data_IF_190350061199
#
_entry.id   IF_190350061199
#
_cell.length_a   1.000
_cell.length_b   1.000
_cell.length_c   1.000
_cell.angle_alpha   90.00
_cell.angle_beta   90.00
_cell.angle_gamma   90.00
#
_symmetry.space_group_name_H-M   'P 1'
#
loop_
_entity.id
_entity.type
_entity.pdbx_description
1 polymer ?
#
# COMPACT_ATOMS: atom_id res chain seq x y z
N UNK A 1 3.78 -35.02 -3.88
CA UNK A 1 3.96 -33.86 -4.42
C UNK A 1 3.39 -32.83 -4.79
N UNK A 2 1.94 -33.01 -5.42
CA UNK A 2 1.03 -32.48 -5.64
C UNK A 2 -0.32 -32.33 -4.65
N UNK A 3 -0.26 -33.65 -4.52
CA UNK A 3 -1.56 -34.19 -3.44
C UNK A 3 -0.99 -33.65 -2.00
N UNK A 4 0.32 -33.42 -1.58
CA UNK A 4 0.73 -33.24 -0.79
C UNK A 4 0.47 -31.40 -0.22
N UNK A 5 0.02 -30.63 -1.04
CA UNK A 5 -0.49 -29.22 -0.71
C UNK A 5 -1.86 -29.47 -0.61
N UNK A 6 -2.71 -30.34 -1.26
CA UNK A 6 -3.95 -30.38 -0.94
C UNK A 6 -4.59 -31.28 0.44
N UNK A 7 -3.71 -31.78 1.06
CA UNK A 7 -3.70 -32.85 2.52
C UNK A 7 -3.46 -31.60 3.50
N UNK A 8 -2.52 -30.41 2.90
CA UNK A 8 -1.93 -29.12 3.91
C UNK A 8 -3.10 -28.45 4.07
N UNK A 9 -3.72 -27.83 2.92
CA UNK A 9 -4.86 -26.89 2.61
C UNK A 9 -5.81 -27.71 3.58
N UNK A 10 -6.56 -29.03 3.81
CA UNK A 10 -7.68 -29.45 4.25
C UNK A 10 -7.34 -29.40 5.60
N UNK A 11 -5.81 -29.91 6.16
CA UNK A 11 -5.61 -30.14 7.21
C UNK A 11 -5.09 -28.64 7.90
N UNK A 12 -5.57 -27.36 7.25
CA UNK A 12 -5.44 -25.93 7.97
C UNK A 12 -6.94 -25.64 7.49
N UNK A 13 -7.97 -26.02 7.01
CA UNK A 13 -9.24 -26.32 7.56
C UNK A 13 -10.12 -26.40 8.89
N UNK A 14 -9.36 -27.92 8.76
CA UNK A 14 -9.74 -28.58 9.79
C UNK A 14 -8.93 -27.91 11.38
N UNK A 15 -8.24 -26.95 11.26
CA UNK A 15 -7.69 -26.38 12.45
C UNK A 15 -8.71 -24.91 12.13
N UNK A 16 -9.23 -24.49 11.39
CA UNK A 16 -10.87 -23.79 12.17
C UNK A 16 -11.38 -24.10 13.42
N UNK A 17 -10.62 -23.80 14.34
CA UNK A 17 -11.20 -24.46 15.83
C UNK A 17 -13.21 -24.43 15.40
N UNK A 18 -13.86 -24.77 15.52
CA UNK A 18 -15.29 -24.97 15.63
C UNK A 18 -15.34 -23.48 16.47
N UNK A 19 -15.66 -22.17 15.84
CA UNK A 19 -16.33 -21.39 17.02
C UNK A 19 -17.26 -21.62 18.20
N UNK A 20 -16.40 -22.24 19.61
CA UNK A 20 -17.11 -22.56 20.47
C UNK A 20 -17.68 -21.71 20.91
N UNK A 21 -19.12 -21.41 20.69
CA UNK A 21 -20.64 -19.90 20.95
C UNK A 21 -20.08 -20.29 22.61
N UNK A 22 -19.43 -19.82 23.53
CA UNK A 22 -18.78 -19.69 25.07
C UNK A 22 -20.27 -18.79 25.16
N UNK A 23 -21.09 -19.61 26.01
CA UNK A 23 -22.18 -18.92 26.69
C UNK A 23 -21.82 -17.98 27.60
N UNK A 24 -21.39 -16.71 27.23
CA UNK A 24 -21.37 -15.39 28.08
C UNK A 24 -21.90 -15.33 29.42
N UNK A 25 -22.52 -15.87 30.07
CA UNK A 25 -24.18 -15.83 30.75
C UNK A 25 -23.23 -16.75 31.34
N UNK A 26 -22.73 -18.19 31.73
CA UNK A 26 -22.05 -18.76 32.37
C UNK A 26 -20.67 -18.93 33.32
N UNK A 27 -19.90 -17.91 32.37
CA UNK A 27 -18.17 -17.38 33.29
C UNK A 27 -18.46 -16.11 34.54
N UNK A 28 -17.50 -16.28 34.88
CA UNK A 28 -17.05 -15.64 36.54
C UNK A 28 -16.64 -14.03 35.74
N UNK A 29 -16.49 -13.06 36.70
CA UNK A 29 -16.47 -11.74 35.85
C UNK A 29 -15.09 -11.46 35.77
N UNK A 30 -14.08 -12.06 36.57
CA UNK A 30 -12.89 -12.57 36.24
C UNK A 30 -12.11 -13.41 35.38
N UNK A 31 -13.06 -14.12 34.92
CA UNK A 31 -12.52 -15.10 33.62
C UNK A 31 -13.11 -14.25 32.41
N UNK A 32 -14.11 -13.21 32.28
CA UNK A 32 -14.39 -12.88 31.35
C UNK A 32 -13.67 -11.45 31.25
N UNK A 33 -12.95 -10.93 32.32
CA UNK A 33 -12.01 -9.85 32.19
C UNK A 33 -10.74 -10.08 31.85
N UNK A 34 -10.32 -11.71 32.17
CA UNK A 34 -9.00 -12.64 31.29
C UNK A 34 -9.33 -12.54 29.85
N UNK A 35 -10.56 -13.19 29.59
CA UNK A 35 -10.55 -13.67 28.18
C UNK A 35 -10.83 -12.43 27.32
N UNK A 36 -11.56 -11.40 27.82
CA UNK A 36 -11.01 -9.66 27.23
C UNK A 36 -9.86 -9.29 27.26
N UNK A 37 -8.93 -9.26 27.76
CA UNK A 37 -7.75 -9.01 27.93
C UNK A 37 -6.75 -9.57 26.82
N UNK A 38 -7.32 -11.15 26.75
CA UNK A 38 -6.66 -11.79 25.40
C UNK A 38 -7.28 -11.94 24.54
N UNK A 39 -8.28 -11.46 24.02
CA UNK A 39 -9.10 -11.25 22.87
C UNK A 39 -7.98 -9.57 22.25
N UNK A 40 -7.96 -9.03 23.33
CA UNK A 40 -7.32 -7.50 23.11
C UNK A 40 -6.15 -7.55 22.45
N UNK A 41 -5.18 -8.18 22.86
CA UNK A 41 -3.74 -8.93 22.65
C UNK A 41 -3.72 -9.44 21.19
N UNK A 42 -4.73 -10.71 20.45
CA UNK A 42 -4.76 -10.89 19.65
C UNK A 42 -5.10 -9.89 18.52
N UNK A 43 -6.13 -9.14 18.89
CA UNK A 43 -6.27 -7.91 17.98
C UNK A 43 -5.54 -7.31 17.56
N UNK A 44 -4.76 -6.60 18.86
CA UNK A 44 -3.33 -5.89 18.41
C UNK A 44 -2.48 -6.36 17.55
N UNK A 45 -2.27 -7.84 17.78
CA UNK A 45 -1.14 -9.13 17.24
C UNK A 45 -1.80 -9.03 15.91
N UNK A 46 -2.67 -8.88 15.23
CA UNK A 46 -3.91 -9.15 14.06
C UNK A 46 -3.42 -7.50 13.27
N UNK A 47 -3.79 -7.07 13.94
CA UNK A 47 -3.82 -5.41 13.55
C UNK A 47 -2.37 -5.36 13.18
N UNK A 48 -1.27 -5.31 13.88
CA UNK A 48 0.16 -4.93 13.63
C UNK A 48 0.42 -5.77 12.28
N UNK A 49 0.47 -7.92 12.11
CA UNK A 49 0.18 -8.46 11.12
C UNK A 49 -0.50 -7.61 9.38
N UNK A 50 -1.63 -7.05 9.59
CA UNK A 50 -2.18 -6.37 8.48
C UNK A 50 -1.68 -5.31 8.08
N UNK A 51 -0.96 -4.45 9.13
CA UNK A 51 0.25 -3.36 8.59
C UNK A 51 1.09 -3.53 7.96
N UNK A 52 1.64 -4.66 8.33
CA UNK A 52 3.17 -5.49 7.90
C UNK A 52 2.57 -5.33 6.13
N UNK A 53 1.47 -6.48 5.95
CA UNK A 53 1.05 -6.75 4.92
C UNK A 53 0.77 -5.76 3.59
N UNK A 54 -0.34 -4.49 4.42
CA UNK A 54 -0.18 -3.38 3.58
C UNK A 54 0.94 -3.00 3.15
N UNK A 55 2.20 -2.15 4.08
CA UNK A 55 3.14 -2.14 3.87
C UNK A 55 3.92 -2.81 2.46
N UNK A 56 3.99 -4.22 2.64
CA UNK A 56 4.55 -5.48 1.72
C UNK A 56 3.89 -4.77 0.29
N UNK A 57 2.39 -4.52 0.11
CA UNK A 57 1.61 -4.37 -1.11
C UNK A 57 2.37 -2.85 -1.74
N UNK A 58 2.34 -1.74 -0.75
CA UNK A 58 2.90 -0.67 -1.62
C UNK A 58 4.60 -0.66 -1.61
N UNK A 59 5.23 -1.81 -0.88
CA UNK A 59 6.46 -1.95 -1.42
C UNK A 59 7.24 -2.70 -2.90
N UNK A 60 5.75 -3.59 -3.05
CA UNK A 60 5.67 -4.28 -3.82
C UNK A 60 5.15 -3.78 -5.25
N UNK A 61 4.22 -2.70 -5.11
CA UNK A 61 4.09 -1.55 -6.07
C UNK A 61 4.78 -0.91 -6.35
N UNK A 62 6.18 0.03 -5.61
CA UNK A 62 7.12 0.77 -5.70
C UNK A 62 8.18 -0.28 -6.53
N UNK A 63 8.09 -1.39 -6.26
CA UNK A 63 9.44 -2.65 -7.23
C UNK A 63 8.96 -2.55 -8.74
N UNK A 64 7.72 -2.89 -9.13
CA UNK A 64 6.87 -2.53 -10.16
C UNK A 64 7.14 -1.23 -10.57
N UNK A 65 6.76 -0.67 -10.31
CA UNK A 65 6.68 1.09 -11.37
C UNK A 65 8.32 1.39 -11.44
N UNK A 66 9.42 0.62 -10.40
CA UNK A 66 10.61 0.78 -10.87
C UNK A 66 10.67 -0.09 -11.99
N UNK A 67 10.57 -0.82 -12.24
CA UNK A 67 10.75 -1.82 -13.71
C UNK A 67 10.18 -1.30 -14.62
N UNK A 68 9.20 -0.48 -14.76
CA UNK A 68 8.37 0.23 -15.53
C UNK A 68 9.06 1.15 -16.05
N UNK A 69 9.47 2.13 -14.84
CA UNK A 69 10.52 2.98 -15.31
C UNK A 69 12.05 3.51 -15.87
N UNK A 70 12.21 1.96 -15.74
CA UNK A 70 13.43 2.00 -16.42
C UNK A 70 13.63 1.60 -17.74
N UNK A 71 12.49 1.23 -18.25
CA UNK A 71 11.85 0.60 -19.88
C UNK A 71 10.88 1.28 -20.30
N UNK A 72 10.43 2.66 -20.78
CA UNK A 72 9.56 3.46 -20.61
C UNK A 72 9.10 3.35 -22.42
N UNK A 73 9.90 2.93 -22.93
CA UNK A 73 9.54 2.66 -24.39
C UNK A 73 8.86 1.25 -24.77
N UNK A 74 8.78 0.79 -23.99
CA UNK A 74 7.95 -0.89 -23.80
C UNK A 74 6.98 -1.28 -22.77
N UNK A 75 6.81 -0.08 -22.44
CA UNK A 75 5.83 0.08 -21.19
C UNK A 75 4.66 0.96 -21.15
N UNK A 76 5.15 2.09 -22.41
CA UNK A 76 4.39 2.93 -22.10
C UNK A 76 4.17 3.90 -20.63
N UNK A 77 5.03 4.02 -19.59
CA UNK A 77 5.32 4.68 -18.48
C UNK A 77 5.18 5.92 -19.05
N UNK A 78 4.01 6.58 -18.24
CA UNK A 78 4.04 8.03 -18.58
C UNK A 78 5.03 8.70 -17.40
N UNK A 79 5.82 9.03 -18.75
CA UNK A 79 7.15 9.60 -18.04
C UNK A 79 7.36 10.43 -17.46
N UNK A 80 7.00 10.34 -16.09
CA UNK A 80 7.14 11.66 -15.20
C UNK A 80 8.76 12.35 -14.60
N UNK A 81 9.17 12.84 -16.17
CA UNK A 81 10.43 13.49 -16.04
C UNK A 81 10.02 14.59 -16.95
N UNK A 82 9.05 15.27 -16.45
CA UNK A 82 8.35 16.61 -17.09
C UNK A 82 9.59 17.42 -17.67
N UNK A 83 10.42 17.53 -16.16
CA UNK A 83 12.01 18.39 -16.09
C UNK A 83 12.78 18.07 -17.44
N UNK A 84 13.09 16.80 -17.43
CA UNK A 84 14.02 16.80 -18.63
C UNK A 84 13.44 16.96 -20.06
N UNK A 85 12.20 16.66 -20.46
CA UNK A 85 11.21 17.01 -21.47
C UNK A 85 11.25 18.36 -21.49
N UNK A 86 11.46 19.62 -20.67
CA UNK A 86 11.51 20.61 -20.77
C UNK A 86 12.29 21.04 -21.01
N UNK A 87 13.75 20.60 -20.47
CA UNK A 87 15.09 21.38 -20.77
C UNK A 87 15.44 20.65 -22.26
N UNK A 88 14.90 19.36 -23.06
CA UNK A 88 15.32 19.50 -24.50
C UNK A 88 14.12 20.40 -25.20
N UNK A 89 12.96 20.39 -24.76
CA UNK A 89 12.15 21.55 -25.45
C UNK A 89 12.76 22.80 -25.52
N UNK A 90 13.54 23.67 -24.67
CA UNK A 90 13.96 24.72 -24.13
C UNK A 90 15.02 24.92 -25.29
N UNK A 91 15.59 23.63 -25.52
CA UNK A 91 17.28 23.84 -26.36
C UNK A 91 16.71 23.92 -27.81
N UNK A 92 15.65 22.76 -28.14
CA UNK A 92 15.01 22.98 -29.54
C UNK A 92 14.31 24.32 -30.52
N UNK A 93 13.73 24.99 -29.30
CA UNK A 93 13.45 26.31 -29.29
C UNK A 93 14.24 27.03 -29.36
N UNK A 94 15.41 27.18 -28.84
CA UNK A 94 16.74 28.21 -28.98
C UNK A 94 17.31 28.16 -30.37
N UNK A 95 16.84 26.36 -31.15
CA UNK A 95 17.59 26.49 -32.40
C UNK A 95 16.63 26.87 -33.33
N UNK A 96 15.31 27.01 -33.13
CA UNK A 96 14.42 26.98 -34.60
C UNK A 96 14.34 28.84 -34.19
N UNK A 97 14.81 29.48 -33.29
CA UNK A 97 14.88 31.15 -33.71
C UNK A 97 16.05 31.35 -34.11
N UNK A 98 16.81 30.82 -33.66
CA UNK A 98 18.34 31.17 -34.84
C UNK A 98 18.35 31.05 -36.22
N UNK A 99 17.43 30.08 -36.76
CA UNK A 99 17.64 30.16 -38.07
C UNK A 99 16.34 31.46 -38.58
N UNK A 100 15.69 31.54 -38.05
CA UNK A 100 14.42 32.68 -38.42
C UNK A 100 15.10 33.89 -38.50
N UNK A 101 16.42 34.51 -37.56
CA UNK A 101 16.64 35.57 -37.73
C UNK A 101 17.85 35.89 -38.82
N UNK A 102 18.53 34.70 -40.02
CA UNK A 102 19.12 34.71 -41.00
C UNK A 102 18.43 35.06 -41.98
N UNK A 103 16.94 35.45 -41.95
CA UNK A 103 16.06 34.98 -43.11
C UNK A 103 15.56 35.92 -43.83
N UNK A 104 15.58 37.20 -43.03
CA UNK A 104 14.99 38.36 -43.94
C UNK A 104 15.68 39.59 -44.53
N UNK A 105 15.72 39.29 -45.98
CA UNK A 105 16.20 40.34 -46.79
C UNK A 105 15.86 39.40 -48.51
N UNK A 106 14.70 40.30 -49.15
CA UNK A 106 14.58 40.47 -50.30
C UNK A 106 13.78 39.39 -50.87
N UNK A 107 12.53 40.50 -51.52
CA UNK A 107 11.06 39.97 -52.35
C UNK A 107 11.46 39.16 -53.64
N UNK A 108 10.44 38.55 -53.67
CA UNK A 108 9.92 38.20 -54.96
C UNK A 108 10.94 37.63 -56.44
N UNK A 109 10.98 36.33 -56.67
CA UNK A 109 10.74 35.77 -57.80
C UNK A 109 11.34 34.15 -57.32
N UNK A 110 11.68 34.22 -56.73
CA UNK A 110 11.88 32.66 -55.83
C UNK A 110 11.09 32.10 -55.48
N UNK A 111 9.48 31.83 -55.83
CA UNK A 111 9.00 31.23 -54.55
C UNK A 111 8.81 29.60 -54.86
N UNK A 112 9.12 29.14 -56.43
CA UNK A 112 9.54 27.92 -56.56
C UNK A 112 10.82 27.38 -56.29
N UNK A 113 11.84 28.30 -55.94
CA UNK A 113 13.19 27.91 -55.37
C UNK A 113 12.89 27.33 -54.06
N UNK A 114 12.20 28.28 -53.38
CA UNK A 114 12.30 28.57 -51.80
C UNK A 114 11.38 27.61 -51.39
N UNK A 115 10.29 27.26 -52.22
CA UNK A 115 9.52 25.86 -51.81
C UNK A 115 10.43 24.59 -51.99
N UNK A 116 11.02 24.33 -52.96
CA UNK A 116 11.67 23.37 -53.52
C UNK A 116 13.27 23.37 -52.20
N UNK A 117 13.52 24.38 -51.94
CA UNK A 117 14.55 24.23 -51.04
C UNK A 117 14.05 23.90 -49.64
N UNK A 118 12.87 24.18 -49.06
CA UNK A 118 12.18 23.75 -47.93
C UNK A 118 11.46 22.73 -48.02
N UNK A 119 11.32 22.01 -49.26
CA UNK A 119 11.05 20.48 -49.28
C UNK A 119 12.03 19.77 -49.21
N UNK A 120 13.42 19.93 -49.38
CA UNK A 120 14.40 19.16 -49.46
C UNK A 120 15.24 19.56 -48.12
N UNK A 121 14.74 20.83 -47.52
CA UNK A 121 15.12 20.65 -46.05
C UNK A 121 14.34 19.70 -45.02
N UNK A 122 13.18 19.60 -45.32
CA UNK A 122 12.07 19.21 -44.72
C UNK A 122 12.55 17.55 -44.99
N UNK A 123 12.80 16.75 -46.02
CA UNK A 123 13.06 15.65 -46.71
C UNK A 123 14.24 15.50 -45.73
N UNK A 124 15.23 16.40 -46.00
CA UNK A 124 16.46 15.70 -44.73
C UNK A 124 15.97 16.24 -43.21
N UNK A 125 15.22 16.91 -42.91
CA UNK A 125 14.96 16.58 -41.49
C UNK A 125 13.97 15.01 -40.89
N UNK A 126 13.12 14.83 -41.90
CA UNK A 126 12.61 13.48 -42.10
C UNK A 126 13.61 12.17 -41.91
N UNK A 127 15.03 12.41 -42.97
CA UNK A 127 15.73 11.24 -43.03
C UNK A 127 16.61 11.56 -41.56
N UNK A 128 16.95 12.32 -41.25
CA UNK A 128 17.66 13.05 -40.14
C UNK A 128 16.67 12.15 -38.33
N UNK A 129 15.24 12.24 -38.81
CA UNK A 129 14.39 11.83 -37.73
C UNK A 129 14.42 10.38 -38.09
N UNK A 130 14.36 10.12 -39.51
CA UNK A 130 14.27 8.09 -39.34
C UNK A 130 15.73 7.78 -38.83
N UNK A 131 16.74 8.49 -38.67
CA UNK A 131 18.46 7.87 -38.38
C UNK A 131 18.14 8.31 -37.44
N UNK A 132 17.73 9.41 -36.34
CA UNK A 132 17.86 9.45 -34.70
C UNK A 132 16.88 7.89 -34.70
N UNK A 133 15.93 8.14 -35.43
CA UNK A 133 14.70 6.55 -34.78
C UNK A 133 15.12 5.39 -34.81
N UNK A 134 16.20 5.13 -35.53
CA UNK A 134 16.70 3.83 -35.92
C UNK A 134 18.06 3.78 -35.28
N UNK A 135 18.58 4.73 -34.77
CA UNK A 135 19.78 5.02 -33.68
C UNK A 135 19.06 4.99 -32.05
N UNK A 136 17.94 5.40 -31.95
CA UNK A 136 17.03 5.06 -30.40
C UNK A 136 17.00 3.51 -30.56
N UNK A 137 16.64 3.25 -31.73
CA UNK A 137 15.94 1.37 -31.20
C UNK A 137 17.26 0.62 -31.25
N UNK A 138 18.58 0.66 -31.45
CA UNK A 138 20.20 -0.06 -31.13
C UNK A 138 20.62 0.26 -29.84
N UNK A 139 20.62 1.67 -29.73
CA UNK A 139 21.51 2.17 -28.39
C UNK A 139 21.02 1.58 -26.91
N UNK A 140 20.91 0.71 -26.23
CA UNK A 140 20.95 0.22 -25.16
C UNK A 140 21.40 1.47 -24.14
N UNK A 141 20.07 2.92 -24.07
CA UNK A 141 20.56 3.83 -23.00
C UNK A 141 21.13 3.61 -22.14
N UNK A 142 22.82 3.25 -21.43
CA UNK A 142 22.67 3.24 -20.68
C UNK A 142 22.89 4.55 -19.41
N UNK A 143 22.13 4.26 -18.46
CA UNK A 143 21.85 4.82 -17.37
C UNK A 143 22.42 5.58 -16.32
N UNK A 144 22.97 6.84 -16.27
CA UNK A 144 24.03 6.78 -15.35
C UNK A 144 23.40 6.97 -13.95
N UNK A 145 23.47 6.03 -13.01
CA UNK A 145 23.03 6.36 -11.73
C UNK A 145 23.98 6.65 -10.60
N UNK A 146 23.59 7.04 -9.68
CA UNK A 146 24.56 7.04 -8.00
C UNK A 146 24.26 6.17 -7.18
N UNK A 147 25.00 4.94 -7.15
CA UNK A 147 24.91 4.12 -5.88
C UNK A 147 25.19 4.34 -4.63
N UNK A 148 24.31 3.97 -3.58
CA UNK A 148 24.51 4.43 -2.11
C UNK A 148 25.86 3.42 -1.69
N UNK A 149 26.84 3.65 -1.34
CA UNK A 149 27.61 2.24 -0.49
C UNK A 149 27.43 2.82 1.08
N UNK A 150 27.36 3.96 1.62
CA UNK A 150 26.98 4.15 2.92
C UNK A 150 25.94 5.41 3.05
N UNK A 151 25.62 5.84 3.93
CA UNK A 151 24.33 6.74 4.33
C UNK A 151 24.84 8.23 3.66
N UNK A 152 26.56 8.45 3.65
CA UNK A 152 26.82 9.58 2.84
C UNK A 152 27.85 9.45 1.92
N UNK A 153 28.14 8.30 1.75
CA UNK A 153 28.86 7.97 0.30
C UNK A 153 28.24 7.64 -0.66
N UNK A 154 27.79 7.84 -2.24
CA UNK A 154 27.33 7.61 -3.14
C UNK A 154 28.42 7.27 -4.61
N UNK A 155 28.39 6.62 -5.19
CA UNK A 155 29.72 6.12 -6.07
C UNK A 155 28.76 6.26 -7.51
N UNK A 156 29.21 7.17 -8.61
CA UNK A 156 28.81 7.07 -9.96
C UNK A 156 29.16 5.60 -10.80
N UNK A 157 27.46 5.05 -11.37
CA UNK A 157 28.03 4.33 -11.88
C UNK A 157 26.77 3.93 -12.93
N UNK A 158 27.00 3.17 -13.92
CA UNK A 158 26.21 3.10 -15.77
C UNK A 158 25.82 1.66 -15.23
N UNK A 159 23.91 1.80 -15.29
CA UNK A 159 23.20 0.48 -15.46
C UNK A 159 23.66 -0.08 -17.60
N UNK A 160 24.19 -1.34 -17.64
CA UNK A 160 24.25 -1.71 -18.79
C UNK A 160 23.53 -2.88 -19.03
N UNK A 161 22.24 -3.52 -18.24
CA UNK A 161 21.03 -4.27 -18.41
C UNK A 161 20.12 -3.73 -17.83
N UNK A 162 19.20 -3.06 -18.74
CA UNK A 162 17.99 -2.73 -18.77
C UNK A 162 16.36 -3.71 -18.64
N UNK A 163 16.92 -4.89 -18.97
CA UNK A 163 15.63 -6.18 -19.62
C UNK A 163 16.10 -7.31 -18.18
N UNK A 164 17.51 -7.77 -17.69
CA UNK A 164 17.02 -8.74 -16.81
C UNK A 164 17.25 -8.31 -15.30
N UNK A 165 16.71 -8.78 -14.57
CA UNK A 165 16.25 -8.43 -12.96
C UNK A 165 16.60 -9.15 -12.14
N UNK A 166 16.99 -8.63 -11.13
CA UNK A 166 17.77 -9.82 -9.81
C UNK A 166 16.18 -10.02 -8.83
N UNK A 167 15.38 -11.06 -8.32
CA UNK A 167 14.53 -10.84 -7.89
C UNK A 167 14.71 -11.51 -6.52
N UNK A 168 14.75 -11.19 -5.50
CA UNK A 168 14.09 -12.48 -4.32
C UNK A 168 12.94 -13.09 -4.18
N UNK A 169 13.45 -14.19 -4.10
CA UNK A 169 12.43 -15.37 -4.24
C UNK A 169 11.64 -15.92 -2.95
N UNK A 170 12.90 -16.05 -1.46
CA UNK A 170 12.65 -16.87 -0.61
C UNK A 170 13.91 -16.62 0.56
N UNK A 171 14.30 -17.66 0.98
CA UNK A 171 15.37 -17.85 1.46
C UNK A 171 16.85 -17.68 1.51
N UNK A 172 16.91 -16.57 1.44
CA UNK A 172 18.05 -15.84 0.66
C UNK A 172 18.26 -16.56 -1.11
N UNK A 173 17.73 -17.15 -1.31
CA UNK A 173 18.03 -17.17 -3.33
C UNK A 173 17.37 -16.00 -3.91
N UNK A 174 18.24 -15.87 -4.93
CA UNK A 174 17.96 -14.83 -5.87
C UNK A 174 17.67 -14.91 -7.57
N UNK A 175 16.52 -14.52 -8.06
CA UNK A 175 16.27 -15.53 -9.49
C UNK A 175 16.54 -14.02 -10.63
N UNK A 176 17.52 -14.47 -11.19
CA UNK A 176 17.13 -13.55 -12.57
C UNK A 176 16.49 -13.96 -13.57
N UNK A 177 15.00 -12.68 -13.84
CA UNK A 177 14.08 -12.92 -14.78
C UNK A 177 13.72 -11.11 -15.48
N UNK A 178 13.52 -11.63 -16.46
CA UNK A 178 13.07 -10.83 -17.57
C UNK A 178 12.23 -9.90 -17.18
N UNK A 179 12.19 -8.60 -17.53
CA UNK A 179 11.30 -7.24 -17.04
C UNK A 179 9.89 -7.64 -17.05
N UNK A 180 9.45 -8.30 -18.29
CA UNK A 180 7.87 -8.73 -18.48
C UNK A 180 7.82 -9.96 -16.95
N UNK A 181 8.49 -11.15 -17.11
CA UNK A 181 8.42 -11.82 -16.01
C UNK A 181 8.60 -11.24 -14.99
N UNK A 182 8.92 -10.63 -14.21
CA UNK A 182 9.12 -9.45 -13.08
C UNK A 182 8.00 -9.09 -12.87
N UNK A 183 7.21 -8.15 -14.05
CA UNK A 183 5.73 -7.21 -13.64
C UNK A 183 4.88 -8.40 -13.23
N UNK A 184 5.20 -9.91 -13.85
CA UNK A 184 4.15 -10.86 -13.85
C UNK A 184 4.03 -10.91 -12.49
N UNK A 185 5.61 -11.12 -12.15
CA UNK A 185 5.76 -12.07 -10.38
C UNK A 185 5.18 -11.17 -9.26
N UNK A 186 5.58 -9.68 -9.65
CA UNK A 186 4.91 -8.71 -8.73
C UNK A 186 3.60 -8.95 -8.96
N UNK A 187 2.72 -8.51 -9.79
CA UNK A 187 1.73 -8.66 -10.03
C UNK A 187 0.67 -10.00 -9.42
N UNK A 188 1.03 -11.54 -9.67
CA UNK A 188 0.54 -12.14 -8.52
C UNK A 188 1.15 -12.30 -7.56
N UNK A 189 2.00 -11.55 -6.56
CA UNK A 189 2.36 -11.39 -5.31
C UNK A 189 1.60 -10.67 -4.66
N UNK A 190 1.06 -9.41 -5.35
CA UNK A 190 0.38 -8.23 -5.01
C UNK A 190 -1.33 -8.86 -4.69
N UNK A 191 -1.59 -9.71 -6.06
CA UNK A 191 -2.97 -10.25 -5.67
C UNK A 191 -3.43 -11.06 -4.59
N UNK A 192 -1.84 -12.00 -4.50
CA UNK A 192 -2.15 -13.49 -2.87
C UNK A 192 -2.08 -12.14 -1.85
N UNK A 193 -1.43 -11.38 -1.87
CA UNK A 193 -1.56 -9.85 -0.61
C UNK A 193 -2.46 -9.48 -0.43
N UNK A 194 -3.25 -8.89 -1.47
CA UNK A 194 -4.82 -8.59 -1.24
C UNK A 194 -5.61 -9.29 -0.79
N UNK A 195 -5.73 -10.32 -0.95
CA UNK A 195 -6.42 -11.39 -0.37
C UNK A 195 -6.71 -11.84 0.88
N UNK A 196 -5.16 -11.73 1.29
CA UNK A 196 -4.99 -11.97 2.87
C UNK A 196 -5.23 -11.06 3.54
N UNK A 197 -5.31 -9.84 3.07
CA UNK A 197 -5.30 -8.23 3.38
C UNK A 197 -7.01 -8.90 3.63
N UNK A 198 -7.99 -8.93 2.98
CA UNK A 198 -9.45 -8.81 2.69
C UNK A 198 -9.69 -9.83 3.64
N UNK A 199 -9.05 -11.25 3.85
CA UNK A 199 -9.44 -12.27 5.10
C UNK A 199 -9.20 -11.31 6.30
N UNK A 200 -8.06 -10.77 6.51
CA UNK A 200 -8.08 -10.31 7.98
C UNK A 200 -8.52 -9.30 8.04
N UNK A 201 -9.06 -8.35 6.92
CA UNK A 201 -9.61 -7.11 7.44
C UNK A 201 -11.29 -8.21 8.10
N UNK A 202 -11.78 -8.47 7.73
CA UNK A 202 -13.01 -9.38 7.88
C UNK A 202 -12.94 -10.13 10.04
N UNK A 203 -11.62 -10.52 9.89
CA UNK A 203 -11.25 -11.29 11.25
C UNK A 203 -10.98 -9.91 11.97
N UNK A 204 -10.17 -9.00 12.03
CA UNK A 204 -10.45 -7.27 12.40
C UNK A 204 -11.50 -6.91 12.94
N UNK A 205 -12.47 -7.03 12.13
CA UNK A 205 -13.60 -6.54 12.33
C UNK A 205 -14.50 -7.47 13.60
N UNK A 206 -14.76 -8.94 13.14
CA UNK A 206 -15.08 -10.18 13.85
C UNK A 206 -14.81 -9.68 15.54
N UNK A 207 -13.31 -9.92 15.45
CA UNK A 207 -12.93 -9.97 16.87
C UNK A 207 -12.96 -9.10 17.48
N UNK A 208 -12.95 -7.54 17.18
CA UNK A 208 -13.32 -6.17 17.57
C UNK A 208 -15.05 -6.32 17.78
N UNK A 209 -15.67 -6.58 17.18
CA UNK A 209 -16.93 -7.12 17.74
C UNK A 209 -16.94 -7.56 18.87
N UNK A 210 -16.36 -9.01 19.19
CA UNK A 210 -16.23 -9.94 19.87
C UNK A 210 -16.04 -9.32 21.37
N UNK A 211 -14.84 -8.82 21.25
CA UNK A 211 -14.27 -7.88 22.62
C UNK A 211 -15.33 -6.63 23.03
N UNK A 212 -16.18 -5.85 22.08
CA UNK A 212 -17.32 -5.11 22.46
C UNK A 212 -18.35 -5.84 22.81
N UNK A 213 -18.63 -7.21 22.93
CA UNK A 213 -19.48 -7.94 23.36
C UNK A 213 -19.41 -8.40 24.42
N UNK A 214 -17.67 -8.91 25.12
CA UNK A 214 -17.34 -9.27 26.21
C UNK A 214 -17.57 -8.06 26.91
N UNK A 215 -16.91 -6.33 27.02
CA UNK A 215 -17.37 -5.31 27.47
C UNK A 215 -18.58 -5.66 27.91
N UNK A 216 -19.54 -4.92 26.82
CA UNK A 216 -20.91 -4.92 27.33
C UNK A 216 -21.42 -6.03 28.71
N UNK A 217 -21.18 -7.13 28.57
CA UNK A 217 -21.36 -8.12 29.48
C UNK A 217 -21.05 -8.05 30.75
N UNK A 218 -19.44 -7.74 30.83
CA UNK A 218 -18.51 -7.36 32.10
C UNK A 218 -19.18 -5.92 32.75
N UNK A 219 -19.84 -4.91 31.81
CA UNK A 219 -20.32 -3.90 32.33
C UNK A 219 -21.63 -4.37 32.93
N UNK A 220 -22.85 -5.23 32.31
CA UNK A 220 -24.16 -5.77 32.90
C UNK A 220 -23.90 -6.30 33.84
N UNK A 221 -22.77 -7.41 34.09
CA UNK A 221 -22.67 -8.32 35.28
C UNK A 221 -21.80 -7.41 36.42
N UNK A 222 -21.53 -6.42 36.32
CA UNK A 222 -20.73 -5.57 37.39
C UNK A 222 -21.87 -4.14 37.94
N UNK A 223 -22.62 -3.85 37.34
CA UNK A 223 -24.01 -3.33 37.42
C UNK A 223 -24.99 -4.27 38.39
N UNK A 224 -25.14 -5.72 37.88
CA UNK A 224 -25.84 -6.10 38.73
C UNK A 224 -25.30 -6.99 40.08
N UNK A 225 -24.25 -6.64 40.30
CA UNK A 225 -23.49 -6.81 41.89
C UNK A 225 -23.40 -5.73 42.14
N UNK A 226 -23.32 -4.07 41.88
CA UNK A 226 -23.44 -3.33 42.29
C UNK A 226 -24.97 -2.79 43.34
N UNK A 227 -25.74 -3.36 42.52
CA UNK A 227 -27.29 -3.60 42.97
C UNK A 227 -27.84 -4.65 43.35
N UNK A 228 -27.12 -5.87 43.94
CA UNK A 228 -27.26 -6.82 44.76
C UNK A 228 -26.04 -6.44 45.89
N UNK A 229 -25.34 -5.55 46.12
CA UNK A 229 -24.88 -5.24 47.11
C UNK A 229 -25.66 -4.11 48.39
N UNK A 230 -26.36 -3.41 47.42
CA UNK A 230 -26.64 -2.24 47.94
C UNK A 230 -27.54 -2.07 48.58
N UNK A 231 -28.37 -3.67 48.90
CA UNK A 231 -29.66 -3.65 49.79
C UNK A 231 -29.40 -3.99 51.12
N UNK A 232 -28.79 -3.88 52.64
CA UNK A 232 -28.27 -5.05 53.40
C UNK A 232 -27.98 -3.46 54.42
N UNK A 233 -28.23 -2.08 55.19
CA UNK A 233 -28.28 -2.25 56.02
C UNK A 233 -29.12 -0.19 56.11
N UNK A 234 -30.72 -0.73 56.75
CA UNK A 234 -31.44 0.11 57.51
C UNK A 234 -32.40 -0.32 58.04
N UNK A 235 -32.22 -0.97 58.88
CA UNK A 235 -32.98 -1.46 60.42
C UNK A 235 -32.25 -1.41 61.36
N UNK A 236 -32.55 -0.63 62.43
CA UNK A 236 -33.18 -0.47 64.24
C UNK A 236 -32.26 0.27 64.76
N UNK A 237 -32.99 1.10 64.97
CA UNK A 237 -33.17 1.32 66.78
C UNK A 237 -34.06 2.45 66.90
N UNK A 238 -35.16 2.04 67.96
CA UNK A 238 -35.75 2.55 68.95
C UNK A 238 -35.41 3.51 69.81
N UNK A 239 -36.30 4.47 69.75
CA UNK A 239 -36.44 5.60 71.20
C UNK A 239 -37.57 5.87 71.10
N UNK A 240 -38.06 5.14 72.55
CA UNK A 240 -39.38 5.56 73.68
C UNK A 240 -39.55 6.63 74.69
N UNK A 241 -40.07 7.62 74.19
CA UNK A 241 -39.99 8.89 75.23
C UNK A 241 -41.46 9.50 75.19
N UNK A 242 -42.07 8.86 76.48
CA UNK A 242 -43.82 9.36 76.41
C UNK A 242 -44.18 11.33 76.55
N UNK A 243 -44.64 11.88 75.78
CA UNK A 243 -45.56 12.99 76.45
C UNK A 243 -46.70 13.27 76.10
N UNK A 244 -48.02 12.95 76.66
CA UNK A 244 -49.09 13.88 76.16
C UNK A 244 -49.47 14.89 77.39
N UNK A 245 -50.03 15.85 77.43
CA UNK A 245 -51.52 15.93 77.44
C UNK A 245 -51.84 17.05 76.13
N UNK A 246 -53.44 16.96 76.18
CA UNK A 246 -54.13 18.02 75.91
C UNK A 246 -54.58 19.38 75.51
N UNK A 247 -55.44 18.88 74.49
CA UNK A 247 -56.24 19.94 73.83
C UNK A 247 -55.90 21.49 73.37
N UNK A 248 -56.23 22.21 72.44
CA UNK A 248 -57.53 22.99 72.04
C UNK A 248 -57.96 22.55 70.50
N UNK A 249 -59.28 23.42 70.54
CA UNK A 249 -60.12 23.14 69.12
C UNK A 249 -59.81 25.06 68.52
N UNK A 250 -60.53 25.32 67.57
CA UNK A 250 -61.89 25.56 67.19
C UNK A 250 -62.21 24.41 65.93
#
# INVERSE_FOLDING_TARGET
MACDLEKIEEKEREREQPNVVIQLNSLGLDELVSLTLKLEEEWKLIKKNYAILEGAVVTYDKCKNCVEQLNPTKFEAKNFNAFMNELERSELIKLCNKEQTAGRRILSEGEESQARDSLQQLDTLIDKIEINKKDAETEKKALDVHIPLTSLVYIPGKIVDTENFLIRMGTNYYVQRNAKQTIEYFNKKIGKLNEQIKKLKITIIEKKNEIDLCKNYIQLKRQMQMTAGGGATAGGNVNVQQATPRAANP
#
